data_IF_764535582955
#
_entry.id   IF_764535582955
#
_cell.length_a   1.000
_cell.length_b   1.000
_cell.length_c   1.000
_cell.angle_alpha   90.00
_cell.angle_beta   90.00
_cell.angle_gamma   90.00
#
_symmetry.space_group_name_H-M   'P 1'
#
loop_
_entity.id
_entity.type
_entity.pdbx_description
1 polymer ?
#
# COMPACT_ATOMS: atom_id res chain seq x y z
N UNK A 1 -24.99 0.62 9.36
CA UNK A 1 -23.70 1.11 10.52
C UNK A 1 -23.16 2.43 9.88
N UNK A 2 -22.62 3.78 10.51
CA UNK A 2 -22.30 4.71 9.74
C UNK A 2 -20.62 4.31 10.50
N UNK A 3 -19.76 4.19 9.15
CA UNK A 3 -18.57 3.97 9.47
C UNK A 3 -17.34 5.18 8.93
N UNK A 4 -16.75 5.99 9.84
CA UNK A 4 -15.78 6.93 9.48
C UNK A 4 -14.65 6.17 9.23
N UNK A 5 -13.89 6.26 7.86
CA UNK A 5 -12.64 6.28 8.00
C UNK A 5 -11.63 7.36 7.46
N UNK A 6 -10.41 7.32 8.25
CA UNK A 6 -9.93 8.18 7.82
C UNK A 6 -8.22 7.70 7.86
N UNK A 7 -7.93 8.32 6.29
CA UNK A 7 -6.61 8.25 5.41
C UNK A 7 -5.73 8.88 5.14
N UNK A 8 -4.73 9.04 5.28
CA UNK A 8 -3.61 10.02 4.36
C UNK A 8 -3.26 9.99 2.98
N UNK A 9 -3.45 8.06 2.62
CA UNK A 9 -3.47 7.82 1.70
C UNK A 9 -4.57 7.52 1.05
N UNK A 10 -4.95 7.84 -0.19
CA UNK A 10 -5.95 8.29 -1.37
C UNK A 10 -5.84 8.46 -2.61
N UNK A 11 -6.63 8.17 -3.49
CA UNK A 11 -6.48 8.64 -4.80
C UNK A 11 -6.22 9.92 -4.73
N UNK A 12 -5.22 10.50 -5.61
CA UNK A 12 -4.94 9.81 -7.24
C UNK A 12 -3.47 8.69 -6.69
N UNK A 13 -3.28 9.20 -5.50
CA UNK A 13 -2.11 7.96 -5.08
C UNK A 13 -2.48 6.32 -5.67
N UNK A 14 -1.46 6.01 -6.13
CA UNK A 14 -1.33 4.50 -6.16
C UNK A 14 -0.15 3.56 -5.43
N UNK A 15 -0.79 2.94 -4.79
CA UNK A 15 -0.19 2.23 -4.23
C UNK A 15 -0.88 0.77 -3.33
N UNK A 16 -0.50 0.01 -2.66
CA UNK A 16 -1.16 -1.04 -1.94
C UNK A 16 -2.18 -0.78 -0.88
N UNK A 17 -1.82 0.33 0.26
CA UNK A 17 -2.76 1.17 1.25
C UNK A 17 -4.13 1.55 0.42
N UNK A 18 -3.86 2.39 -0.52
CA UNK A 18 -4.76 2.94 -1.19
C UNK A 18 -6.20 1.48 -2.08
N UNK A 19 -5.04 0.87 -2.42
CA UNK A 19 -6.06 -0.23 -2.91
C UNK A 19 -6.84 -1.30 -1.93
N UNK A 20 -5.93 -1.37 -0.85
CA UNK A 20 -6.45 -2.03 0.10
C UNK A 20 -7.93 -0.93 1.00
N UNK A 21 -7.92 0.00 1.13
CA UNK A 21 -8.69 0.97 1.75
C UNK A 21 -9.99 0.61 0.70
N UNK A 22 -9.73 1.15 -0.99
CA UNK A 22 -10.71 1.08 -2.13
C UNK A 22 -11.37 -0.05 -1.57
N UNK A 23 -11.13 -1.22 -1.79
CA UNK A 23 -11.58 -3.01 -1.40
C UNK A 23 -12.46 -2.88 -0.35
N UNK A 24 -11.66 -1.90 1.16
CA UNK A 24 -12.68 -2.04 2.25
C UNK A 24 -13.73 -1.39 2.06
N UNK A 25 -13.81 -0.24 1.45
CA UNK A 25 -15.34 0.29 1.50
C UNK A 25 -16.04 0.08 0.54
N UNK A 26 -15.65 -0.16 -0.34
CA UNK A 26 -16.52 -1.41 -1.14
C UNK A 26 -17.09 -2.53 -1.12
N UNK A 27 -16.44 -2.99 0.27
CA UNK A 27 -16.82 -4.55 0.76
C UNK A 27 -17.76 -4.02 2.17
N UNK A 28 -17.78 -2.67 2.67
CA UNK A 28 -18.38 -2.44 3.80
C UNK A 28 -19.98 -1.62 2.87
N UNK A 29 -19.63 -0.77 1.51
CA UNK A 29 -20.76 -0.58 1.35
C UNK A 29 -21.76 -1.61 0.68
N UNK A 30 -21.10 -2.61 0.08
CA UNK A 30 -22.19 -3.91 -0.19
C UNK A 30 -22.43 -4.83 1.01
N UNK A 31 -22.20 -4.58 1.90
CA UNK A 31 -22.79 -4.90 3.36
C UNK A 31 -24.17 -4.21 4.18
N UNK A 32 -24.10 -2.52 3.10
CA UNK A 32 -25.08 -1.95 3.49
C UNK A 32 -24.48 -1.04 4.18
N UNK A 33 -23.35 -0.51 4.79
CA UNK A 33 -23.04 0.07 5.92
C UNK A 33 -22.85 1.52 4.53
N UNK A 34 -22.88 2.52 5.49
CA UNK A 34 -22.62 3.95 5.32
C UNK A 34 -21.57 4.30 5.64
N UNK A 35 -20.60 4.54 4.34
CA UNK A 35 -18.83 4.88 4.98
C UNK A 35 -18.83 6.55 4.28
N UNK A 36 -18.15 7.18 5.39
CA UNK A 36 -17.78 8.46 5.24
C UNK A 36 -15.99 8.63 5.26
N UNK A 37 -15.23 8.51 4.28
CA UNK A 37 -13.65 8.76 3.76
C UNK A 37 -13.43 9.95 3.94
N UNK A 38 -12.45 10.51 4.81
CA UNK A 38 -11.86 11.55 5.23
C UNK A 38 -10.41 11.24 4.72
N UNK A 39 -9.95 11.61 3.45
CA UNK A 39 -9.20 11.97 2.87
C UNK A 39 -8.24 13.06 2.63
N UNK A 40 -6.59 13.43 2.01
CA UNK A 40 -6.19 14.75 1.74
C UNK A 40 -6.69 15.53 0.34
N UNK A 41 -7.45 14.42 -0.62
CA UNK A 41 -8.00 15.55 -1.59
C UNK A 41 -8.95 16.55 -0.69
N UNK A 42 -10.13 16.69 0.06
CA UNK A 42 -10.71 17.51 0.27
C UNK A 42 -9.89 18.48 1.25
N UNK A 43 -8.64 18.38 1.60
CA UNK A 43 -8.06 19.63 2.22
C UNK A 43 -6.66 20.54 1.52
N UNK A 44 -6.65 21.60 2.51
CA UNK A 44 -5.25 22.16 1.45
C UNK A 44 -4.29 20.97 1.72
N UNK A 45 -3.38 20.92 0.74
CA UNK A 45 -2.53 20.04 1.31
C UNK A 45 -0.78 20.74 0.66
N UNK A 46 0.26 19.86 1.19
CA UNK A 46 1.41 20.24 1.06
C UNK A 46 2.13 18.85 0.59
N UNK A 47 3.44 18.97 -0.29
CA UNK A 47 4.09 17.72 -0.66
C UNK A 47 4.57 16.88 0.94
N UNK A 48 4.78 15.90 0.86
CA UNK A 48 5.48 15.15 1.62
C UNK A 48 7.10 15.20 1.82
N UNK A 49 7.64 15.93 2.52
CA UNK A 49 9.03 15.65 2.51
C UNK A 49 10.08 14.77 2.11
N UNK A 50 10.86 14.51 0.73
CA UNK A 50 11.42 13.30 0.77
C UNK A 50 10.39 12.07 0.19
N UNK A 51 9.24 12.44 -0.03
CA UNK A 51 8.91 11.17 -0.49
C UNK A 51 7.67 11.88 -1.37
N UNK A 52 8.27 12.05 -3.20
CA UNK A 52 7.11 12.19 -3.49
C UNK A 52 5.77 11.44 -4.39
N UNK A 53 5.06 12.55 -4.63
CA UNK A 53 3.60 11.98 -5.16
C UNK A 53 2.49 11.11 -3.91
N UNK A 54 3.16 11.80 -2.10
CA UNK A 54 2.05 11.82 -1.00
C UNK A 54 2.35 13.12 -1.00
N UNK A 55 0.49 13.65 -1.05
CA UNK A 55 0.20 15.26 -0.45
C UNK A 55 -0.28 15.53 1.33
N UNK A 56 0.11 15.63 1.88
CA UNK A 56 0.13 16.12 3.30
C UNK A 56 -1.25 17.09 3.41
N UNK A 57 -2.37 16.75 4.06
CA UNK A 57 -3.20 17.79 4.25
C UNK A 57 -2.76 18.57 5.53
N UNK A 58 -2.76 20.03 5.36
CA UNK A 58 -2.39 21.01 6.44
C UNK A 58 -3.84 21.73 7.14
N UNK A 59 -3.47 21.75 8.72
CA UNK A 59 -4.00 22.02 9.73
C UNK A 59 -5.66 21.11 9.39
N UNK A 60 -5.80 19.91 9.48
CA UNK A 60 -6.82 19.08 9.16
C UNK A 60 -8.14 18.89 10.33
N UNK A 61 -7.68 19.76 12.04
CA UNK A 61 -8.25 19.55 12.82
C UNK A 61 -9.63 19.73 12.92
N UNK A 62 -9.97 21.11 12.42
CA UNK A 62 -11.40 21.68 12.82
C UNK A 62 -11.92 21.21 10.96
N UNK A 63 -11.58 21.05 10.33
CA UNK A 63 -12.63 20.34 8.91
C UNK A 63 -12.63 18.95 9.13
N UNK A 64 -12.02 18.31 9.72
CA UNK A 64 -12.10 16.68 9.91
C UNK A 64 -13.18 16.67 11.22
N UNK A 65 -13.41 17.16 11.79
CA UNK A 65 -13.97 17.35 13.38
C UNK A 65 -15.42 18.05 13.10
N UNK A 66 -15.95 18.37 12.07
CA UNK A 66 -16.88 18.96 11.76
C UNK A 66 -17.52 17.69 11.00
N UNK A 67 -16.79 17.56 10.31
CA UNK A 67 -17.01 16.10 9.26
C UNK A 67 -17.82 14.57 10.36
N UNK A 68 -16.82 14.55 11.29
CA UNK A 68 -17.00 13.75 12.03
C UNK A 68 -18.26 14.29 12.97
N UNK A 69 -18.60 15.24 13.70
CA UNK A 69 -19.60 15.91 14.17
C UNK A 69 -20.86 15.68 12.99
N UNK A 70 -20.98 16.23 11.92
CA UNK A 70 -22.10 16.20 10.85
C UNK A 70 -22.66 14.78 10.58
N UNK A 71 -21.45 13.46 10.77
CA UNK A 71 -21.28 11.97 10.24
C UNK A 71 -22.20 11.60 11.32
N UNK A 72 -21.96 11.88 12.63
CA UNK A 72 -22.32 10.64 14.09
C UNK A 72 -21.53 9.26 13.39
N UNK A 73 -20.15 8.95 13.40
CA UNK A 73 -20.33 7.35 13.14
C UNK A 73 -20.23 6.83 14.15
N UNK A 74 -20.55 5.71 13.63
CA UNK A 74 -20.90 4.39 14.85
C UNK A 74 -19.55 3.51 15.33
N UNK A 75 -18.64 3.66 14.26
CA UNK A 75 -17.28 3.21 14.74
C UNK A 75 -16.41 3.95 13.56
N UNK A 76 -15.52 4.43 14.03
CA UNK A 76 -13.95 5.18 13.50
C UNK A 76 -12.95 3.85 13.42
N UNK A 77 -12.39 4.25 12.22
CA UNK A 77 -11.05 3.78 11.71
C UNK A 77 -10.13 4.35 10.90
N UNK A 78 -9.10 4.83 11.72
CA UNK A 78 -7.46 5.64 11.37
C UNK A 78 -6.54 4.82 10.69
N UNK A 79 -6.56 4.84 9.48
CA UNK A 79 -6.44 3.73 8.79
C UNK A 79 -4.34 4.13 8.24
N UNK A 80 -4.28 5.47 8.89
CA UNK A 80 -2.38 5.87 8.27
C UNK A 80 -2.68 6.64 9.86
N UNK A 81 -0.79 7.10 9.63
CA UNK A 81 -0.82 7.74 10.82
C UNK A 81 -0.02 9.43 10.84
N UNK A 82 -1.06 9.70 8.90
CA UNK A 82 -0.29 10.84 8.91
C UNK A 82 -1.05 12.40 10.08
N UNK A 83 -0.88 13.67 9.12
CA UNK A 83 -1.74 14.46 9.53
C UNK A 83 -2.77 14.38 10.17
N UNK A 84 -3.64 13.55 9.07
CA UNK A 84 -4.84 13.56 8.92
C UNK A 84 -5.61 12.14 10.12
N UNK A 85 -4.68 11.12 10.45
CA UNK A 85 -5.07 10.22 11.49
C UNK A 85 -4.28 10.29 12.74
N UNK A 86 -3.23 11.86 12.75
CA UNK A 86 -3.03 12.43 14.18
C UNK A 86 -4.42 13.23 14.65
N UNK A 87 -5.18 14.30 13.97
CA UNK A 87 -6.50 14.71 13.74
C UNK A 87 -7.16 14.02 13.99
N UNK A 88 -7.25 12.89 13.65
CA UNK A 88 -8.72 11.69 14.13
C UNK A 88 -8.33 11.20 15.77
N UNK A 89 -6.93 10.70 15.60
CA UNK A 89 -6.45 10.33 17.22
C UNK A 89 -7.14 11.03 18.29
N UNK A 90 -7.04 13.15 17.94
CA UNK A 90 -6.80 13.60 19.00
C UNK A 90 -8.32 13.95 19.12
N UNK A 91 -8.95 13.58 18.47
CA UNK A 91 -10.76 13.71 18.11
C UNK A 91 -11.38 13.08 18.93
N UNK A 92 -10.97 11.73 18.57
CA UNK A 92 -11.81 10.39 19.27
C UNK A 92 -11.36 10.81 20.83
N UNK A 93 -10.04 10.88 21.49
CA UNK A 93 -9.37 11.24 22.74
C UNK A 93 -9.98 12.34 23.37
N UNK A 94 -10.51 13.43 22.95
CA UNK A 94 -11.05 14.20 23.25
C UNK A 94 -12.52 14.13 23.64
N UNK A 95 -13.19 13.48 22.65
CA UNK A 95 -14.82 12.63 22.88
C UNK A 95 -14.53 11.87 23.22
N UNK A 96 -13.53 10.94 23.55
CA UNK A 96 -13.85 9.85 24.47
C UNK A 96 -14.57 8.78 24.11
N UNK A 97 -14.47 8.63 22.53
CA UNK A 97 -14.70 7.61 21.14
C UNK A 97 -13.64 6.71 21.33
N UNK A 98 -14.33 5.19 21.23
CA UNK A 98 -13.14 4.60 20.88
C UNK A 98 -13.14 4.06 19.17
N UNK A 99 -11.78 3.68 18.57
CA UNK A 99 -11.49 4.19 17.38
C UNK A 99 -9.99 2.60 17.13
N UNK A 100 -10.55 2.36 15.91
CA UNK A 100 -9.37 1.63 15.07
C UNK A 100 -8.00 2.30 14.87
N UNK A 101 -7.13 1.38 14.46
CA UNK A 101 -6.03 1.65 13.75
C UNK A 101 -5.40 0.73 12.66
N UNK A 102 -4.88 0.87 12.00
CA UNK A 102 -3.60 -0.18 11.16
C UNK A 102 -2.66 0.65 11.05
N UNK A 103 -1.62 -0.82 10.79
CA UNK A 103 0.03 -0.61 10.92
C UNK A 103 0.25 -0.98 8.80
N UNK A 104 -0.34 -0.70 8.36
CA UNK A 104 0.05 -0.69 6.71
C UNK A 104 1.65 -0.64 6.22
N UNK A 105 2.27 -0.10 6.53
CA UNK A 105 3.42 0.54 6.40
C UNK A 105 4.48 0.30 7.43
N UNK A 106 5.83 0.01 6.69
CA UNK A 106 7.19 0.38 8.33
C UNK A 106 7.53 1.71 7.74
N UNK A 107 6.83 2.73 8.21
CA UNK A 107 7.38 3.97 8.65
C UNK A 107 8.41 4.46 8.94
N UNK A 108 8.63 3.81 10.07
CA UNK A 108 10.19 3.96 11.34
C UNK A 108 11.35 2.98 10.26
N UNK A 109 11.27 2.72 9.28
CA UNK A 109 12.43 2.33 8.51
C UNK A 109 12.65 2.96 7.12
N UNK A 110 11.43 3.70 7.07
CA UNK A 110 11.35 4.86 6.18
C UNK A 110 11.79 5.94 6.66
N UNK A 111 11.76 6.62 7.55
CA UNK A 111 12.08 8.04 8.69
C UNK A 111 14.01 7.50 8.57
N UNK A 112 14.06 6.43 8.76
CA UNK A 112 15.48 6.12 9.47
C UNK A 112 16.35 6.06 8.18
N UNK A 113 15.62 5.72 7.03
CA UNK A 113 16.25 5.60 5.41
C UNK A 113 16.68 7.08 5.39
N UNK A 114 15.28 7.82 5.18
CA UNK A 114 15.01 8.88 4.61
C UNK A 114 15.52 9.85 5.74
N UNK A 115 15.62 10.14 6.63
CA UNK A 115 16.24 11.36 7.63
C UNK A 115 16.66 10.61 8.88
N UNK A 116 17.37 9.62 8.79
CA UNK A 116 19.02 9.29 9.97
C UNK A 116 17.77 9.02 11.31
N UNK A 117 16.43 8.83 11.18
CA UNK A 117 16.07 8.85 12.77
C UNK A 117 16.33 7.50 13.15
N UNK A 118 17.08 7.23 14.58
CA UNK A 118 16.94 6.21 15.42
C UNK A 118 15.18 5.09 14.65
N UNK A 119 15.45 3.88 14.96
CA UNK A 119 14.66 3.14 14.54
C UNK A 119 14.02 2.76 15.77
N UNK A 120 13.89 3.46 17.32
CA UNK A 120 13.61 3.19 18.11
C UNK A 120 12.91 3.95 18.75
N UNK A 121 13.50 5.14 17.81
CA UNK A 121 12.41 6.62 18.28
C UNK A 121 11.04 6.41 16.95
N UNK A 122 11.35 5.83 16.15
CA UNK A 122 10.73 5.90 15.10
C UNK A 122 9.11 4.81 15.89
N UNK A 123 9.65 3.60 16.04
CA UNK A 123 8.90 2.70 16.68
C UNK A 123 8.27 3.42 17.99
N UNK A 124 8.98 4.19 18.69
CA UNK A 124 8.11 5.01 19.92
C UNK A 124 7.04 5.65 19.35
N UNK A 125 7.20 7.10 18.67
CA UNK A 125 6.29 7.42 18.17
C UNK A 125 5.08 6.94 17.60
N UNK A 126 5.13 6.06 16.56
CA UNK A 126 4.16 4.96 16.65
C UNK A 126 3.43 4.81 17.60
N UNK A 127 4.23 3.63 18.17
CA UNK A 127 3.19 3.06 19.31
C UNK A 127 2.52 4.18 20.68
N UNK A 128 3.39 5.25 20.19
CA UNK A 128 2.26 6.57 20.93
C UNK A 128 1.05 6.47 20.11
N UNK A 129 1.77 6.63 19.05
CA UNK A 129 -0.14 6.68 18.27
C UNK A 129 -0.89 5.81 18.29
N UNK A 130 -0.77 4.31 18.36
CA UNK A 130 -1.73 3.86 18.37
C UNK A 130 -1.98 3.21 19.47
N UNK A 131 -1.13 3.75 20.77
CA UNK A 131 -1.51 3.04 22.01
C UNK A 131 -3.30 3.56 22.78
N UNK A 132 -3.49 4.54 22.32
CA UNK A 132 -5.27 4.40 22.73
C UNK A 132 -6.52 3.95 21.44
N UNK A 133 -5.67 3.12 21.11
CA UNK A 133 -6.54 2.45 19.77
C UNK A 133 -7.25 1.09 20.53
N UNK A 134 -8.62 1.00 20.26
CA UNK A 134 -8.95 -0.37 20.78
C UNK A 134 -8.40 -1.78 19.89
N UNK A 135 -7.91 -1.14 18.99
CA UNK A 135 -7.01 -2.36 18.03
C UNK A 135 -6.58 -1.63 17.41
N UNK A 136 -5.34 -2.43 16.57
CA UNK A 136 -4.18 -2.47 15.69
C UNK A 136 -4.48 -3.53 14.50
N UNK A 137 -4.45 -3.13 13.62
CA UNK A 137 -5.11 -4.11 12.41
C UNK A 137 -3.62 -4.14 11.91
N UNK A 138 -3.27 -5.30 11.80
CA UNK A 138 -2.13 -5.87 10.99
C UNK A 138 -2.02 -7.10 9.96
N UNK A 139 -1.24 -7.06 9.08
CA UNK A 139 -2.05 -7.70 7.49
C UNK A 139 -1.13 -8.85 7.61
N UNK A 140 -0.02 -9.27 8.86
CA UNK A 140 0.36 -10.94 8.67
C UNK A 140 1.00 -10.99 9.50
N UNK A 141 1.20 -12.07 10.39
CA UNK A 141 1.77 -12.37 11.59
C UNK A 141 2.87 -12.63 11.60
N UNK A 142 3.84 -12.80 10.68
CA UNK A 142 5.62 -11.66 11.09
C UNK A 142 5.39 -10.47 11.30
N UNK A 143 4.53 -9.50 10.90
CA UNK A 143 4.49 -8.03 11.25
C UNK A 143 3.97 -7.94 12.96
N UNK A 144 2.99 -8.79 13.08
CA UNK A 144 2.17 -8.96 14.55
C UNK A 144 3.61 -9.07 15.49
N UNK A 145 3.81 -10.35 15.48
CA UNK A 145 5.10 -10.58 16.13
C UNK A 145 6.60 -9.76 16.22
N UNK A 146 6.65 -8.75 15.45
CA UNK A 146 7.80 -8.18 14.95
C UNK A 146 7.08 -6.81 15.91
N UNK A 147 6.08 -6.11 15.73
CA UNK A 147 5.29 -5.32 16.95
C UNK A 147 5.27 -5.57 18.54
N UNK A 148 4.98 -7.05 18.45
CA UNK A 148 4.14 -7.65 19.81
C UNK A 148 5.65 -7.50 20.87
N UNK A 149 6.93 -7.47 19.70
CA UNK A 149 8.75 -7.46 20.23
C UNK A 149 9.16 -6.26 20.43
N UNK A 150 8.39 -5.25 19.98
CA UNK A 150 8.55 -3.90 19.99
C UNK A 150 7.34 -2.84 20.77
N UNK A 151 6.78 -3.88 21.64
CA UNK A 151 5.91 -3.06 23.02
C UNK A 151 4.26 -3.09 22.64
N UNK A 152 4.15 -2.96 21.28
CA UNK A 152 2.78 -2.73 20.74
C UNK A 152 1.49 -3.23 21.46
N UNK A 153 0.74 -3.13 21.87
CA UNK A 153 -0.57 -3.51 22.43
C UNK A 153 -1.71 -3.67 21.70
N UNK A 154 -3.07 -4.03 21.86
CA UNK A 154 -4.34 -4.32 21.12
C UNK A 154 -3.72 -4.86 19.13
N UNK A 155 -2.59 -5.68 19.22
CA UNK A 155 -3.02 -6.28 17.87
C UNK A 155 -3.80 -7.25 17.83
N UNK A 156 -4.58 -7.36 15.82
CA UNK A 156 -5.16 -7.58 15.54
C UNK A 156 -4.99 -8.10 14.50
N UNK A 157 -4.73 -9.40 13.79
CA UNK A 157 -4.64 -9.90 12.54
C UNK A 157 -5.71 -9.68 11.83
N UNK A 158 -5.40 -8.78 10.55
CA UNK A 158 -6.28 -8.33 9.59
C UNK A 158 -5.38 -8.70 8.50
N UNK A 159 -5.78 -9.74 7.29
CA UNK A 159 -5.20 -10.00 6.57
C UNK A 159 -5.64 -9.82 5.27
N UNK A 160 -5.00 -8.82 3.99
CA UNK A 160 -5.88 -8.33 3.33
C UNK A 160 -6.20 -9.62 2.30
N UNK A 161 -6.85 -8.99 1.13
CA UNK A 161 -7.40 -10.31 -0.26
C UNK A 161 -7.03 -9.48 -1.41
N UNK A 162 -7.60 -10.32 -2.30
CA UNK A 162 -7.20 -10.04 -3.96
C UNK A 162 -8.76 -10.35 -4.69
N UNK A 163 -8.84 -9.20 -5.36
CA UNK A 163 -10.32 -9.83 -6.20
C UNK A 163 -9.55 -10.62 -6.67
N UNK A 164 -10.22 -12.24 -6.97
CA UNK A 164 -10.17 -12.42 -7.81
C UNK A 164 -11.08 -13.01 -8.87
N UNK A 165 -12.13 -11.82 -9.18
CA UNK A 165 -12.72 -11.83 -10.61
C UNK A 165 -12.25 -11.02 -11.51
N UNK A 166 -11.37 -10.08 -11.14
CA UNK A 166 -10.39 -9.31 -11.73
C UNK A 166 -9.20 -9.90 -11.94
N UNK A 167 -8.38 -10.51 -11.20
CA UNK A 167 -7.02 -11.11 -10.93
C UNK A 167 -7.15 -12.62 -10.71
N UNK A 168 -7.34 -13.08 -12.11
CA UNK A 168 -7.84 -14.75 -12.05
C UNK A 168 -6.69 -15.63 -13.29
N UNK A 169 -6.80 -16.92 -13.30
CA UNK A 169 -6.19 -17.60 -14.30
C UNK A 169 -7.20 -17.75 -15.59
N UNK A 170 -6.51 -16.97 -16.84
CA UNK A 170 -6.93 -16.75 -18.39
C UNK A 170 -6.68 -18.28 -18.61
N UNK A 171 -6.71 -19.92 -18.24
CA UNK A 171 -5.96 -20.38 -18.93
C UNK A 171 -4.97 -20.51 -19.68
N UNK A 172 -4.20 -20.93 -20.45
CA UNK A 172 -2.96 -20.96 -21.19
C UNK A 172 -2.99 -20.12 -22.86
N UNK A 173 -4.20 -18.99 -22.37
CA UNK A 173 -4.03 -18.20 -23.65
C UNK A 173 -3.03 -16.80 -22.68
N UNK A 174 -2.02 -16.90 -22.64
CA UNK A 174 -1.32 -16.11 -22.37
C UNK A 174 -1.25 -14.61 -23.16
N UNK A 175 -2.67 -14.19 -23.45
CA UNK A 175 -2.65 -12.71 -24.63
C UNK A 175 -2.65 -11.75 -23.83
N UNK A 176 -1.57 -11.15 -23.81
CA UNK A 176 -1.45 -9.27 -23.81
C UNK A 176 -0.24 -9.30 -25.03
N UNK A 177 -1.07 -8.15 -26.03
CA UNK A 177 -0.16 -7.83 -27.27
C UNK A 177 1.16 -7.22 -27.23
N UNK A 178 1.79 -6.60 -26.05
CA UNK A 178 2.49 -6.23 -26.01
C UNK A 178 3.59 -6.83 -25.98
N UNK A 179 3.35 -8.33 -25.31
CA UNK A 179 3.75 -9.11 -24.61
C UNK A 179 4.42 -10.43 -25.61
N UNK A 180 3.47 -10.44 -26.66
CA UNK A 180 3.50 -11.54 -27.36
C UNK A 180 4.14 -12.11 -28.02
N UNK A 181 5.22 -11.09 -28.70
CA UNK A 181 6.39 -11.26 -29.58
C UNK A 181 7.64 -11.18 -28.94
N UNK A 182 7.94 -11.53 -27.74
CA UNK A 182 8.87 -10.79 -26.55
C UNK A 182 9.72 -12.26 -26.63
N UNK A 183 10.79 -12.62 -26.22
CA UNK A 183 12.00 -13.71 -25.66
C UNK A 183 11.25 -13.86 -24.34
N UNK A 184 11.13 -15.23 -24.34
CA UNK A 184 10.57 -16.34 -23.21
C UNK A 184 11.96 -16.77 -22.54
N UNK A 185 11.61 -17.08 -21.10
CA UNK A 185 10.54 -16.59 -20.30
C UNK A 185 10.30 -15.16 -19.49
N UNK A 186 9.33 -14.89 -19.70
CA UNK A 186 8.89 -13.17 -19.22
C UNK A 186 9.69 -13.33 -17.38
N UNK A 187 10.19 -12.78 -17.17
CA UNK A 187 10.28 -12.16 -15.80
C UNK A 187 9.80 -10.84 -15.37
N UNK A 188 8.60 -11.00 -14.57
CA UNK A 188 8.05 -9.49 -14.26
C UNK A 188 8.22 -9.07 -13.37
N UNK A 189 8.21 -8.13 -12.74
CA UNK A 189 8.21 -6.56 -11.76
C UNK A 189 7.06 -6.36 -11.38
N UNK A 190 6.49 -5.86 -10.80
CA UNK A 190 5.14 -4.70 -10.61
C UNK A 190 5.57 -3.71 -9.15
N UNK A 191 5.53 -3.22 -9.04
CA UNK A 191 5.42 -1.80 -8.32
C UNK A 191 6.33 -0.58 -8.24
N UNK A 192 6.48 0.46 -7.39
CA UNK A 192 6.62 1.57 -7.21
C UNK A 192 8.33 1.23 -8.14
N UNK A 193 9.22 1.98 -8.77
CA UNK A 193 10.40 1.98 -9.47
C UNK A 193 11.16 2.94 -8.56
N UNK A 194 11.30 2.22 -7.36
CA UNK A 194 12.29 3.23 -6.22
C UNK A 194 13.17 2.03 -5.39
N UNK A 195 13.95 2.50 -4.23
CA UNK A 195 15.16 2.13 -3.52
C UNK A 195 14.38 0.75 -2.83
N UNK A 196 13.44 1.18 -1.92
CA UNK A 196 12.67 0.30 -1.52
C UNK A 196 12.25 -0.89 -1.15
N UNK A 197 11.97 -1.12 -2.90
CA UNK A 197 11.54 -2.09 -3.78
C UNK A 197 12.52 -2.87 -4.26
N UNK A 198 13.96 -2.08 -3.84
CA UNK A 198 14.99 -3.37 -4.51
C UNK A 198 15.15 -3.75 -5.77
N UNK A 199 14.45 -2.36 -6.95
CA UNK A 199 14.30 -2.94 -8.27
C UNK A 199 15.61 -3.05 -9.25
N UNK A 200 16.61 -3.04 -8.13
CA UNK A 200 17.89 -3.41 -8.98
C UNK A 200 18.16 -4.54 -8.57
N UNK A 201 18.47 -5.55 -7.80
CA UNK A 201 18.08 -6.40 -7.90
C UNK A 201 17.48 -7.60 -8.71
N UNK A 202 16.26 -7.00 -9.32
CA UNK A 202 15.32 -7.77 -10.50
C UNK A 202 16.73 -7.60 -11.83
N UNK A 203 17.23 -5.97 -11.79
CA UNK A 203 17.44 -6.02 -13.24
C UNK A 203 18.96 -5.90 -13.59
N UNK A 204 19.42 -6.23 -12.47
CA UNK A 204 20.86 -7.08 -12.08
C UNK A 204 21.13 -8.63 -12.45
N UNK A 205 19.88 -9.43 -12.05
CA UNK A 205 19.98 -10.21 -12.28
C UNK A 205 19.98 -11.54 -13.23
N UNK A 206 20.91 -12.05 -13.40
CA UNK A 206 20.80 -12.90 -15.09
C UNK A 206 20.12 -14.27 -15.32
N UNK A 207 18.95 -13.87 -16.34
CA UNK A 207 18.05 -14.64 -16.30
C UNK A 207 17.80 -14.97 -17.94
N UNK A 208 17.60 -15.76 -18.44
CA UNK A 208 17.42 -15.84 -19.99
C UNK A 208 16.10 -14.82 -19.73
N UNK A 209 15.80 -15.07 -21.36
CA UNK A 209 14.83 -14.18 -22.28
C UNK A 209 14.37 -12.74 -21.32
N UNK A 210 12.96 -11.94 -22.04
CA UNK A 210 12.80 -11.01 -21.16
C UNK A 210 12.37 -10.26 -19.81
N UNK A 211 13.04 -9.36 -19.44
CA UNK A 211 12.58 -8.39 -18.17
C UNK A 211 11.70 -7.56 -18.16
N UNK A 212 10.44 -7.25 -17.54
CA UNK A 212 9.31 -6.80 -17.68
C UNK A 212 8.68 -5.90 -15.99
N UNK A 213 9.04 -4.25 -16.62
CA UNK A 213 8.99 -3.72 -15.25
C UNK A 213 7.47 -3.03 -15.64
N UNK A 214 6.71 -2.96 -14.74
CA UNK A 214 4.99 -2.46 -14.34
C UNK A 214 5.46 -1.57 -13.31
N UNK A 215 4.98 -0.31 -13.61
CA UNK A 215 5.19 0.95 -12.41
C UNK A 215 6.05 1.91 -13.07
N UNK A 216 5.80 2.80 -12.01
CA UNK A 216 6.63 4.36 -12.10
C UNK A 216 7.18 4.69 -10.63
N UNK A 217 8.23 5.16 -10.37
CA UNK A 217 8.98 5.92 -9.45
C UNK A 217 9.80 6.43 -9.76
N UNK A 218 10.48 7.06 -8.83
CA UNK A 218 11.91 8.28 -8.66
C UNK A 218 13.20 7.74 -9.46
N UNK A 219 13.11 6.28 -9.42
CA UNK A 219 14.40 6.11 -10.42
C UNK A 219 14.19 5.83 -11.81
N UNK A 220 12.82 5.73 -11.97
CA UNK A 220 12.66 5.14 -13.28
C UNK A 220 13.55 5.70 -14.38
N UNK A 221 13.54 7.02 -14.90
CA UNK A 221 14.19 7.62 -16.12
C UNK A 221 15.96 7.33 -15.91
N UNK A 222 16.62 7.15 -14.63
CA UNK A 222 17.68 6.64 -14.70
C UNK A 222 17.75 5.18 -14.69
N UNK A 223 17.03 4.27 -14.78
CA UNK A 223 17.53 2.90 -15.01
C UNK A 223 16.59 2.58 -15.79
N UNK A 224 15.99 3.19 -16.90
CA UNK A 224 15.44 2.84 -17.86
C UNK A 224 16.87 3.59 -18.99
N UNK A 225 17.47 4.40 -19.17
CA UNK A 225 18.59 4.92 -19.48
C UNK A 225 19.60 3.64 -19.09
N UNK A 226 19.94 3.53 -18.07
CA UNK A 226 21.04 2.40 -18.01
C UNK A 226 20.49 0.41 -18.40
N UNK A 227 19.37 0.62 -18.61
CA UNK A 227 18.70 -0.95 -18.94
C UNK A 227 17.48 -1.07 -19.84
N UNK A 228 18.45 -0.29 -21.47
CA UNK A 228 17.65 -0.45 -22.78
C UNK A 228 16.99 -1.95 -22.96
N UNK A 229 17.42 -2.98 -22.22
CA UNK A 229 16.87 -4.07 -22.74
C UNK A 229 15.67 -4.67 -21.87
N UNK A 230 15.20 -3.62 -21.11
CA UNK A 230 13.84 -4.12 -20.42
C UNK A 230 13.26 -3.45 -21.21
N UNK A 231 11.92 -4.44 -20.80
CA UNK A 231 10.42 -4.38 -21.14
C UNK A 231 10.06 -2.75 -20.09
N UNK A 232 9.79 -1.81 -20.20
CA UNK A 232 9.20 -0.89 -19.52
C UNK A 232 7.32 -0.58 -19.88
N UNK A 233 6.35 -0.76 -18.85
CA UNK A 233 5.10 -0.97 -19.25
C UNK A 233 4.67 0.34 -18.78
N UNK A 234 5.28 0.98 -17.74
CA UNK A 234 4.60 2.37 -16.91
C UNK A 234 3.81 1.63 -16.00
N UNK A 235 2.85 3.06 -15.86
CA UNK A 235 1.60 2.57 -14.69
C UNK A 235 0.53 2.12 -15.34
N UNK A 236 -0.01 0.93 -15.41
CA UNK A 236 -1.15 0.31 -16.15
C UNK A 236 -2.56 0.51 -15.14
N UNK A 237 -3.76 0.20 -15.46
CA UNK A 237 -5.18 0.22 -14.93
C UNK A 237 -5.13 -1.54 -14.49
N UNK A 238 -5.92 -1.36 -13.16
CA UNK A 238 -6.06 -3.07 -12.53
C UNK A 238 -5.88 -3.94 -13.75
N UNK A 239 -7.01 -3.79 -15.06
CA UNK A 239 -7.30 -4.70 -15.48
C UNK A 239 -6.00 -5.37 -16.65
N UNK A 240 -5.75 -3.99 -17.46
CA UNK A 240 -4.55 -4.47 -17.89
C UNK A 240 -3.62 -4.84 -17.05
N UNK A 241 -3.19 -4.83 -16.16
CA UNK A 241 -2.42 -5.16 -15.11
C UNK A 241 -2.54 -6.68 -14.93
N UNK A 242 -3.68 -7.00 -14.53
CA UNK A 242 -4.46 -8.85 -14.57
C UNK A 242 -3.86 -9.85 -15.70
N UNK A 243 -3.44 -8.83 -17.05
CA UNK A 243 -3.27 -9.33 -17.89
C UNK A 243 -2.24 -9.86 -18.21
N UNK A 244 -1.22 -8.59 -18.08
CA UNK A 244 0.48 -8.58 -17.58
C UNK A 244 0.68 -9.59 -16.68
N UNK A 245 0.12 -9.84 -15.77
CA UNK A 245 0.49 -10.98 -14.35
C UNK A 245 0.38 -12.60 -15.46
N UNK A 246 -0.93 -12.04 -15.98
CA UNK A 246 -1.53 -13.70 -16.66
C UNK A 246 -0.46 -14.35 -17.59
N UNK A 247 -0.05 -13.20 -18.35
CA UNK A 247 0.96 -13.14 -19.59
C UNK A 247 2.94 -13.71 -18.81
N UNK A 248 2.76 -13.33 -18.05
CA UNK A 248 4.60 -13.54 -17.63
C UNK A 248 4.98 -15.53 -16.81
N UNK A 249 6.03 -15.62 -17.35
CA UNK A 249 6.32 -16.79 -16.64
C UNK A 249 6.79 -16.77 -15.52
N UNK A 250 6.98 -15.84 -14.74
CA UNK A 250 7.59 -15.77 -13.19
C UNK A 250 7.34 -14.08 -13.31
N UNK A 251 7.12 -14.00 -11.48
CA UNK A 251 6.68 -12.73 -11.03
C UNK A 251 7.49 -12.40 -9.80
N UNK A 252 8.43 -11.63 -10.56
CA UNK A 252 10.04 -11.35 -8.90
C UNK A 252 9.81 -10.26 -8.14
N UNK A 253 9.46 -10.66 -7.03
CA UNK A 253 9.42 -9.70 -5.94
C UNK A 253 10.94 -8.95 -4.77
N UNK A 254 11.44 -8.56 -5.37
CA UNK A 254 12.87 -8.42 -4.91
C UNK A 254 13.27 -7.44 -3.39
N UNK A 255 11.60 -7.20 -3.44
CA UNK A 255 11.48 -6.43 -2.04
C UNK A 255 11.72 -6.77 -0.57
N UNK A 256 11.95 -6.28 0.16
CA UNK A 256 12.78 -6.93 1.70
C UNK A 256 12.03 -6.00 2.81
N UNK A 257 11.03 -4.79 2.46
CA UNK A 257 10.29 -4.30 3.74
C UNK A 257 8.85 -3.82 3.15
N UNK A 258 8.45 -5.59 2.70
CA UNK A 258 6.87 -5.20 2.48
C UNK A 258 6.39 -5.51 4.43
N UNK A 259 5.36 -5.13 4.26
CA UNK A 259 4.24 -5.22 5.36
C UNK A 259 3.20 -6.68 4.86
N UNK A 260 2.91 -6.43 3.27
CA UNK A 260 2.28 -7.53 3.01
C UNK A 260 2.50 -8.01 1.71
N UNK A 261 2.52 -7.23 0.90
CA UNK A 261 3.39 -7.49 -0.46
C UNK A 261 1.90 -7.89 -1.41
N UNK A 262 0.56 -7.55 -0.87
CA UNK A 262 -0.54 -7.62 -2.69
C UNK A 262 -0.14 -7.85 -3.60
N UNK A 263 0.82 -7.59 -4.33
CA UNK A 263 1.09 -7.54 -5.67
C UNK A 263 1.70 -8.94 -5.91
N UNK A 264 2.10 -9.77 -4.98
CA UNK A 264 2.26 -11.10 -5.27
C UNK A 264 1.04 -12.28 -4.99
N UNK A 265 0.00 -11.64 -4.33
CA UNK A 265 -1.20 -12.42 -3.85
C UNK A 265 -1.80 -12.29 -5.86
N UNK A 266 -2.04 -10.77 -6.27
CA UNK A 266 -2.15 -10.42 -7.79
C UNK A 266 -1.71 -11.41 -8.99
N UNK A 267 -0.63 -11.65 -8.61
CA UNK A 267 0.26 -12.38 -9.86
C UNK A 267 0.04 -14.21 -9.24
N UNK A 268 -0.78 -14.54 -7.94
CA UNK A 268 -0.46 -16.15 -7.90
C UNK A 268 -1.79 -16.08 -8.18
N UNK A 269 -2.74 -15.19 -7.91
CA UNK A 269 -4.03 -15.21 -7.94
C UNK A 269 -4.33 -15.42 -10.13
N UNK A 270 -3.51 -14.85 -10.74
CA UNK A 270 -3.25 -15.15 -12.42
C UNK A 270 -2.75 -16.32 -12.63
N UNK A 271 -2.52 -17.29 -11.99
CA UNK A 271 -1.55 -18.19 -12.09
C UNK A 271 -0.13 -18.10 -12.34
N UNK A 272 0.33 -16.99 -11.88
CA UNK A 272 1.72 -16.57 -11.96
C UNK A 272 2.39 -16.95 -11.41
N UNK A 273 3.56 -17.94 -11.40
CA UNK A 273 4.46 -18.62 -10.10
C UNK A 273 5.67 -17.04 -9.29
N UNK A 274 5.43 -16.85 -8.38
CA UNK A 274 6.13 -16.22 -7.80
C UNK A 274 7.77 -16.48 -6.87
N UNK A 275 8.73 -15.93 -7.14
CA UNK A 275 10.10 -15.69 -6.60
C UNK A 275 9.83 -14.22 -5.98
N UNK A 276 10.22 -14.98 -4.72
CA UNK A 276 10.65 -13.67 -3.38
C UNK A 276 11.45 -13.93 -2.59
N UNK A 277 12.10 -12.77 -1.65
CA UNK A 277 12.78 -13.42 -0.68
C UNK A 277 12.03 -13.37 0.60
#
# INVERSE_FOLDING_TARGET
MKIALVTDAWLPQVNGVVTTLLELVRALESRRHEVLVIHPGQFKTKPCPGYSGIDLAQRPREKLSRQLDEFLPDAIHVATEGPLGWAARGYCQRNKLQFTTAFHTKFPEILKAALHVPLWMGYALFRHFHKPSSGIMVPTQGVLEMLQQRGFKNLRGWTHGVDTDLFRFHGSARIYPPLDKIERPVSLFVGRVSYEKNIKAFLEMETPGTKVVCGVGPLEEALKSRYPGVRWLGLLPRDELALVYAAADVFVFPSRSETFGLVMLEAMACGTPVAAF
#
